data_IF_571406244419
#
_entry.id   IF_571406244419
#
_cell.length_a   1.000
_cell.length_b   1.000
_cell.length_c   1.000
_cell.angle_alpha   90.00
_cell.angle_beta   90.00
_cell.angle_gamma   90.00
#
_symmetry.space_group_name_H-M   'P 1'
#
loop_
_entity.id
_entity.type
_entity.pdbx_description
1 polymer ?
#
# COMPACT_ATOMS: atom_id res chain seq x y z
N UNK A 1 4.07 2.64 -51.54
CA UNK A 1 4.67 2.37 -50.17
C UNK A 1 4.24 2.30 -49.00
N UNK A 2 4.78 1.91 -47.87
CA UNK A 2 3.88 1.37 -46.90
C UNK A 2 4.28 2.32 -46.08
N UNK A 3 3.66 3.37 -45.74
CA UNK A 3 3.90 4.86 -43.98
C UNK A 3 4.06 3.26 -43.13
N UNK A 4 5.16 3.74 -42.98
CA UNK A 4 5.88 3.72 -41.13
C UNK A 4 5.41 4.78 -40.09
N UNK A 5 3.89 3.39 -39.81
CA UNK A 5 3.39 4.65 -38.61
C UNK A 5 4.36 4.01 -37.31
N UNK A 6 4.90 5.62 -37.03
CA UNK A 6 5.39 5.69 -35.01
C UNK A 6 5.06 4.50 -34.48
N UNK A 7 3.60 4.56 -34.61
CA UNK A 7 2.45 3.53 -33.83
C UNK A 7 1.66 2.60 -34.35
N UNK A 8 2.35 1.63 -34.47
CA UNK A 8 1.49 0.33 -35.36
C UNK A 8 1.09 -0.19 -34.71
N UNK A 9 1.29 -0.59 -33.22
CA UNK A 9 0.77 -2.07 -32.58
C UNK A 9 -0.65 -1.09 -32.10
N UNK A 10 -1.35 -2.44 -32.24
CA UNK A 10 -3.29 -2.12 -31.74
C UNK A 10 -3.65 -2.85 -30.41
N UNK A 11 -3.86 -2.23 -29.29
CA UNK A 11 -4.74 -2.87 -28.28
C UNK A 11 -6.14 -2.98 -28.68
N UNK A 12 -6.97 -4.10 -28.27
CA UNK A 12 -8.39 -3.91 -28.19
C UNK A 12 -8.71 -4.55 -26.54
N UNK A 13 -9.91 -3.71 -26.75
CA UNK A 13 -10.45 -4.33 -25.08
C UNK A 13 -11.81 -4.38 -25.14
N UNK A 14 -12.62 -5.45 -24.87
CA UNK A 14 -14.11 -5.84 -24.66
C UNK A 14 -14.86 -4.90 -23.46
N UNK A 15 -15.78 -4.36 -23.49
CA UNK A 15 -16.13 -3.39 -22.73
C UNK A 15 -17.75 -3.95 -23.13
N UNK A 16 -18.67 -3.55 -21.55
CA UNK A 16 -19.93 -3.72 -21.36
C UNK A 16 -20.13 -2.46 -21.87
N UNK A 17 -21.46 -2.55 -22.24
CA UNK A 17 -22.30 -0.88 -22.60
C UNK A 17 -22.15 0.12 -21.54
N UNK A 18 -22.57 -0.58 -20.24
CA UNK A 18 -22.02 0.45 -19.03
C UNK A 18 -20.46 1.00 -18.82
N UNK A 19 -19.63 0.20 -18.74
CA UNK A 19 -18.06 0.37 -18.62
C UNK A 19 -17.95 1.45 -20.29
N UNK A 20 -18.47 1.20 -20.97
CA UNK A 20 -18.27 2.15 -22.17
C UNK A 20 -18.72 3.40 -22.18
N UNK A 21 -20.01 3.40 -21.52
CA UNK A 21 -20.45 4.76 -21.38
C UNK A 21 -19.43 5.48 -19.79
N UNK A 22 -18.88 4.87 -19.17
CA UNK A 22 -18.15 5.80 -18.01
C UNK A 22 -16.68 6.25 -18.70
N UNK A 23 -16.04 5.42 -19.44
CA UNK A 23 -15.04 5.09 -20.30
C UNK A 23 -15.06 6.70 -21.37
N UNK A 24 -16.40 6.80 -21.88
CA UNK A 24 -16.21 7.89 -22.64
C UNK A 24 -17.13 9.02 -22.34
N UNK A 25 -17.17 9.03 -21.09
CA UNK A 25 -17.43 10.51 -20.12
C UNK A 25 -16.22 10.80 -19.16
N UNK A 26 -15.09 9.97 -19.20
CA UNK A 26 -13.58 10.35 -18.63
C UNK A 26 -12.74 10.71 -19.62
N UNK A 27 -13.02 10.34 -20.70
CA UNK A 27 -12.29 10.93 -22.06
C UNK A 27 -12.92 12.58 -22.19
N UNK A 28 -14.27 12.16 -22.16
CA UNK A 28 -14.64 13.99 -22.77
C UNK A 28 -14.19 14.57 -21.13
N UNK A 29 -14.28 14.39 -19.65
CA UNK A 29 -13.92 15.48 -19.14
C UNK A 29 -12.21 15.44 -19.30
N UNK A 30 -11.76 14.81 -19.94
CA UNK A 30 -10.13 14.80 -19.82
C UNK A 30 -9.87 15.94 -21.16
N UNK A 31 -11.17 16.01 -21.87
CA UNK A 31 -10.68 17.08 -22.68
C UNK A 31 -9.37 16.51 -24.06
N UNK A 32 -9.17 14.78 -23.54
CA UNK A 32 -8.04 14.31 -24.70
C UNK A 32 -8.61 13.59 -25.99
N UNK A 33 -7.84 13.19 -26.48
CA UNK A 33 -7.92 12.40 -27.53
C UNK A 33 -7.84 10.81 -26.60
N UNK A 34 -8.71 9.92 -27.30
CA UNK A 34 -9.12 8.80 -26.74
C UNK A 34 -7.42 8.04 -26.54
N UNK A 35 -6.78 8.33 -27.94
CA UNK A 35 -5.32 7.45 -27.80
C UNK A 35 -4.35 8.27 -26.89
N UNK A 36 -4.62 9.30 -26.53
CA UNK A 36 -3.74 10.21 -25.95
C UNK A 36 -3.90 10.06 -24.30
N UNK A 37 -5.30 9.94 -24.06
CA UNK A 37 -6.18 9.70 -22.88
C UNK A 37 -5.45 7.89 -22.68
N UNK A 38 -5.29 7.12 -23.03
CA UNK A 38 -4.89 5.59 -22.79
C UNK A 38 -3.10 6.02 -22.97
N UNK A 39 -2.56 6.50 -23.35
CA UNK A 39 -1.65 6.77 -23.19
C UNK A 39 -1.02 7.53 -22.06
N UNK A 40 -1.54 8.19 -21.91
CA UNK A 40 -1.38 9.26 -20.59
C UNK A 40 -1.59 8.16 -19.58
N UNK A 41 -2.89 7.27 -19.47
CA UNK A 41 -3.28 6.27 -18.19
C UNK A 41 -2.18 5.57 -18.02
N UNK A 42 -1.19 4.87 -19.21
CA UNK A 42 -0.30 3.72 -19.26
C UNK A 42 0.57 4.61 -18.90
N UNK A 43 1.15 5.92 -18.81
CA UNK A 43 2.52 6.20 -19.06
C UNK A 43 2.51 6.84 -17.05
N UNK A 44 0.77 7.20 -16.61
CA UNK A 44 0.91 8.29 -15.18
C UNK A 44 0.55 6.61 -14.66
N UNK A 45 -0.26 5.74 -14.79
CA UNK A 45 -0.43 4.87 -13.45
C UNK A 45 0.37 3.70 -13.68
N UNK A 46 1.49 3.77 -12.68
CA UNK A 46 2.31 2.50 -12.46
C UNK A 46 1.92 1.98 -11.30
N UNK A 47 1.82 0.91 -11.93
CA UNK A 47 0.94 -0.32 -11.48
C UNK A 47 2.00 -1.00 -10.30
N UNK A 48 1.51 -0.60 -8.83
CA UNK A 48 2.53 -0.79 -7.76
C UNK A 48 2.34 -2.10 -7.44
N UNK A 49 3.37 -3.18 -7.64
CA UNK A 49 3.37 -4.33 -7.22
C UNK A 49 3.82 -4.19 -5.88
N UNK A 50 3.22 -4.10 -4.55
CA UNK A 50 3.89 -4.33 -3.17
C UNK A 50 4.25 -5.70 -2.44
N UNK A 51 4.76 -6.30 -3.48
CA UNK A 51 5.44 -8.11 -3.36
C UNK A 51 5.56 -8.41 -1.44
N UNK A 52 5.90 -6.93 -1.12
CA UNK A 52 6.32 -7.44 0.66
C UNK A 52 5.67 -6.86 1.48
N UNK A 53 3.92 -6.26 1.16
CA UNK A 53 2.72 -6.11 2.13
C UNK A 53 2.28 -6.60 2.99
N UNK A 54 2.39 -8.26 2.62
CA UNK A 54 1.83 -9.43 3.05
C UNK A 54 2.89 -9.62 4.05
N UNK A 55 4.27 -9.53 3.97
CA UNK A 55 5.84 -9.58 5.33
C UNK A 55 5.20 -8.10 6.01
N UNK A 56 5.04 -7.24 5.69
CA UNK A 56 4.97 -5.83 6.35
C UNK A 56 3.45 -6.31 7.19
N UNK A 57 2.35 -6.62 7.05
CA UNK A 57 0.83 -6.96 7.77
C UNK A 57 0.97 -8.06 8.62
N UNK A 58 2.10 -9.14 8.46
CA UNK A 58 2.71 -10.57 9.43
C UNK A 58 3.23 -10.06 10.48
N UNK A 59 4.22 -8.75 10.10
CA UNK A 59 5.11 -7.99 11.19
C UNK A 59 4.01 -7.47 12.37
N UNK A 60 3.16 -6.46 11.74
CA UNK A 60 2.46 -5.56 12.24
C UNK A 60 1.42 -6.14 13.20
N UNK A 61 1.01 -7.52 12.38
CA UNK A 61 0.25 -8.50 13.81
C UNK A 61 0.46 -8.96 14.46
N UNK A 62 2.07 -9.30 14.54
CA UNK A 62 3.28 -9.76 15.87
C UNK A 62 3.41 -8.90 16.68
N UNK A 63 3.28 -7.30 16.25
CA UNK A 63 3.15 -6.20 17.30
C UNK A 63 2.10 -6.19 18.09
N UNK A 64 0.99 -6.07 17.37
CA UNK A 64 -0.43 -5.93 18.06
C UNK A 64 -0.69 -7.18 19.00
N UNK A 65 -0.28 -8.31 18.52
CA UNK A 65 -0.50 -9.45 19.74
C UNK A 65 0.67 -8.71 20.74
N UNK A 66 2.12 -8.64 20.87
CA UNK A 66 2.89 -8.67 21.38
C UNK A 66 2.34 -7.29 22.53
N UNK A 67 1.54 -6.78 22.18
CA UNK A 67 1.38 -5.23 22.98
C UNK A 67 -0.18 -5.36 23.63
N UNK A 68 -1.04 -6.49 23.11
CA UNK A 68 -2.19 -6.71 23.83
C UNK A 68 -1.55 -7.66 25.00
N UNK A 69 -0.28 -8.30 25.10
CA UNK A 69 0.06 -9.01 25.99
C UNK A 69 0.58 -8.27 26.79
N UNK A 70 1.14 -7.37 26.48
CA UNK A 70 1.87 -6.20 27.47
C UNK A 70 1.01 -5.39 28.20
N UNK A 71 0.06 -5.00 27.33
CA UNK A 71 -1.20 -4.78 28.15
C UNK A 71 -2.22 -5.17 29.24
N UNK A 72 -2.56 -6.68 29.06
CA UNK A 72 -2.54 -8.01 29.83
C UNK A 72 -1.67 -7.46 31.42
N UNK A 73 -0.41 -7.94 30.86
CA UNK A 73 0.43 -7.92 31.88
C UNK A 73 0.64 -6.92 32.78
N UNK A 74 -0.13 -5.71 32.77
CA UNK A 74 0.04 -4.48 33.27
C UNK A 74 -1.41 -4.48 33.90
N UNK A 75 -2.42 -4.80 33.30
CA UNK A 75 -3.61 -5.03 34.00
C UNK A 75 -3.86 -5.81 34.74
N UNK A 76 -3.07 -6.82 35.07
CA UNK A 76 -2.84 -7.80 35.85
C UNK A 76 -3.23 -6.86 37.41
N UNK A 77 -4.25 -7.42 38.20
CA UNK A 77 -4.41 -6.93 39.76
C UNK A 77 -3.11 -7.16 40.62
N UNK A 78 -2.01 -7.73 39.45
CA UNK A 78 -0.95 -8.37 40.58
C UNK A 78 -0.06 -6.64 40.88
N UNK A 79 0.40 -6.38 42.16
CA UNK A 79 1.47 -5.37 42.46
C UNK A 79 3.01 -5.48 41.11
N UNK A 80 2.93 -4.88 39.94
CA UNK A 80 4.45 -5.25 39.48
C UNK A 80 5.70 -4.50 40.19
N UNK A 81 6.43 -5.32 40.77
CA UNK A 81 7.88 -4.63 41.11
C UNK A 81 8.71 -4.02 40.10
N UNK A 82 10.16 -3.53 40.91
CA UNK A 82 10.74 -2.43 39.64
C UNK A 82 10.99 -3.50 38.42
N UNK A 83 11.63 -4.60 39.08
CA UNK A 83 12.48 -5.48 37.71
C UNK A 83 11.47 -6.01 36.79
N UNK A 84 9.76 -6.44 37.26
CA UNK A 84 9.41 -6.38 36.07
C UNK A 84 8.75 -5.36 35.55
N UNK A 85 8.96 -3.75 35.83
CA UNK A 85 8.62 -2.63 35.03
C UNK A 85 9.89 -2.36 34.15
N UNK A 86 10.76 -2.50 34.62
CA UNK A 86 11.80 -2.68 33.90
C UNK A 86 12.13 -3.58 32.41
N UNK A 87 11.45 -4.62 32.46
CA UNK A 87 11.56 -5.67 31.37
C UNK A 87 10.53 -5.11 30.35
N UNK A 88 9.20 -4.87 31.36
CA UNK A 88 8.18 -4.57 30.24
C UNK A 88 8.56 -3.18 29.28
N UNK A 89 8.82 -2.47 30.26
CA UNK A 89 9.36 -1.14 29.35
C UNK A 89 10.66 -1.14 28.26
N UNK A 90 11.23 -2.22 28.39
CA UNK A 90 12.68 -2.67 27.22
C UNK A 90 11.61 -3.43 26.02
N UNK A 91 10.38 -4.25 26.40
CA UNK A 91 9.37 -4.95 25.52
C UNK A 91 8.52 -3.84 24.79
N UNK A 92 8.20 -2.78 25.51
CA UNK A 92 7.86 -1.31 25.06
C UNK A 92 8.57 -0.86 23.86
N UNK A 93 9.76 -0.61 24.40
CA UNK A 93 11.09 -0.22 23.40
C UNK A 93 11.13 -0.23 22.35
N UNK A 94 11.53 -1.82 22.54
CA UNK A 94 11.42 -2.95 20.80
C UNK A 94 10.58 -2.72 20.66
N UNK A 95 9.17 -2.80 20.51
CA UNK A 95 8.20 -2.81 20.10
C UNK A 95 7.55 -1.03 18.83
N UNK A 96 8.08 -0.69 20.18
CA UNK A 96 8.13 0.82 19.43
C UNK A 96 9.56 1.45 18.44
N UNK A 97 10.52 0.59 18.32
CA UNK A 97 11.62 0.51 17.60
C UNK A 97 11.23 0.28 16.11
N UNK A 98 10.82 -1.03 16.13
CA UNK A 98 9.82 -2.18 15.30
C UNK A 98 8.97 -1.35 14.46
N UNK A 99 7.96 -0.48 15.40
CA UNK A 99 6.97 0.18 14.21
C UNK A 99 7.43 1.52 13.28
N UNK A 100 8.63 2.14 13.89
CA UNK A 100 9.35 3.24 13.38
C UNK A 100 9.86 2.38 12.32
N UNK A 101 10.55 1.50 12.24
CA UNK A 101 10.96 0.67 11.13
C UNK A 101 10.05 0.85 9.71
N UNK A 102 8.97 -0.30 10.13
CA UNK A 102 8.05 -0.30 9.30
C UNK A 102 7.16 0.89 8.78
N UNK A 103 7.46 2.27 9.75
CA UNK A 103 6.79 3.62 9.06
C UNK A 103 7.63 3.73 7.98
N UNK A 104 9.03 3.47 8.17
CA UNK A 104 10.41 4.57 7.35
C UNK A 104 10.11 3.56 6.01
N UNK A 105 9.69 2.04 6.24
CA UNK A 105 9.12 1.34 4.94
C UNK A 105 8.66 1.76 3.81
N UNK A 106 7.40 1.86 4.63
CA UNK A 106 5.96 2.18 4.25
C UNK A 106 6.27 3.71 3.43
N UNK A 107 7.33 4.66 3.85
CA UNK A 107 7.03 5.85 3.62
C UNK A 107 8.06 6.02 2.24
N UNK A 108 9.17 5.04 2.15
CA UNK A 108 10.45 4.52 1.04
C UNK A 108 9.41 3.98 -0.07
N UNK A 109 8.45 3.56 0.14
CA UNK A 109 7.63 2.51 -1.10
C UNK A 109 6.38 3.31 -1.50
N UNK A 110 6.10 4.80 -0.94
CA UNK A 110 4.96 5.36 -1.26
C UNK A 110 5.69 6.59 -1.54
N UNK A 111 6.79 6.96 -1.52
CA UNK A 111 7.56 8.60 -1.79
C UNK A 111 8.04 8.38 -3.40
#
# INVERSE_FOLDING_TARGET
MEENRIRNHQVKFRLSQEELDQLNKKILKSKLSKQDFFLKLIKEKEILVIEELPKLILELNRIGINLNQLTKKVNSKEKLGILKKIDLNRELKINSDALKSILNTIKDIFS
#
